data_IF_895343372246
#
_entry.id   IF_895343372246
#
_cell.length_a   1.000
_cell.length_b   1.000
_cell.length_c   1.000
_cell.angle_alpha   90.00
_cell.angle_beta   90.00
_cell.angle_gamma   90.00
#
_symmetry.space_group_name_H-M   'P 1'
#
loop_
_entity.id
_entity.type
_entity.pdbx_description
1 polymer ?
#
# COMPACT_ATOMS: atom_id res chain seq x y z
N UNK A 1 -39.25 -5.11 -13.60
CA UNK A 1 -38.48 -5.75 -13.38
C UNK A 1 -37.66 -4.98 -12.05
N UNK A 2 -37.13 -5.18 -11.01
CA UNK A 2 -36.02 -4.34 -10.29
C UNK A 2 -35.03 -4.93 -10.90
N UNK A 3 -33.83 -3.97 -11.36
CA UNK A 3 -32.48 -4.42 -11.77
C UNK A 3 -31.47 -4.15 -10.86
N UNK A 4 -30.59 -4.89 -10.92
CA UNK A 4 -29.56 -5.00 -9.56
C UNK A 4 -28.70 -3.59 -9.26
N UNK A 5 -29.25 -2.75 -10.02
CA UNK A 5 -28.22 -1.21 -9.69
C UNK A 5 -29.22 -0.52 -8.44
N UNK A 6 -30.77 -0.84 -8.49
CA UNK A 6 -31.70 -0.03 -7.62
C UNK A 6 -31.26 -1.14 -6.19
N UNK A 7 -31.34 -2.16 -6.31
CA UNK A 7 -31.54 -3.09 -5.19
C UNK A 7 -29.75 -2.13 -4.55
N UNK A 8 -28.85 -2.47 -5.16
CA UNK A 8 -27.86 -2.28 -4.59
C UNK A 8 -27.77 -0.70 -4.19
N UNK A 9 -27.83 0.65 -4.52
CA UNK A 9 -28.44 1.71 -4.43
C UNK A 9 -28.84 1.88 -3.23
N UNK A 10 -30.44 1.04 -3.00
CA UNK A 10 -31.16 1.29 -1.54
C UNK A 10 -30.40 -0.01 -0.78
N UNK A 11 -30.12 -0.64 -0.84
CA UNK A 11 -29.26 -1.60 0.28
C UNK A 11 -27.96 -0.25 0.72
N UNK A 12 -27.17 -0.26 0.06
CA UNK A 12 -25.77 1.29 0.27
C UNK A 12 -26.48 2.26 1.46
N UNK A 13 -27.82 2.78 0.89
CA UNK A 13 -28.78 4.33 1.50
C UNK A 13 -29.42 3.07 2.66
N UNK A 14 -29.88 3.01 3.07
CA UNK A 14 -30.37 1.70 4.25
C UNK A 14 -29.25 1.50 5.32
N UNK A 15 -28.02 0.97 4.70
CA UNK A 15 -26.50 0.92 5.21
C UNK A 15 -26.15 2.50 5.85
N UNK A 16 -26.11 3.04 5.04
CA UNK A 16 -25.71 4.80 5.04
C UNK A 16 -26.55 5.46 6.40
N UNK A 17 -27.58 5.24 6.74
CA UNK A 17 -28.78 5.79 7.65
C UNK A 17 -28.50 5.02 8.66
N UNK A 18 -28.12 3.59 8.65
CA UNK A 18 -28.10 2.70 9.92
C UNK A 18 -26.70 2.60 10.25
N UNK A 19 -25.48 2.89 10.02
CA UNK A 19 -24.10 2.38 9.93
C UNK A 19 -24.07 1.23 9.69
N UNK A 20 -23.04 1.21 9.28
CA UNK A 20 -22.52 -0.31 9.09
C UNK A 20 -22.11 -1.05 10.47
N UNK A 21 -22.38 -2.13 10.18
CA UNK A 21 -22.02 -3.14 11.36
C UNK A 21 -20.29 -3.18 11.67
N UNK A 22 -19.94 -3.68 12.86
CA UNK A 22 -18.40 -3.96 12.93
C UNK A 22 -17.72 -5.29 12.34
N UNK A 23 -18.76 -6.25 11.86
CA UNK A 23 -18.25 -7.40 11.41
C UNK A 23 -18.56 -7.58 10.09
N UNK A 24 -17.64 -8.53 9.39
CA UNK A 24 -18.23 -8.91 8.18
C UNK A 24 -19.51 -9.57 7.52
N UNK A 25 -19.38 -10.50 8.59
CA UNK A 25 -20.90 -11.27 8.90
C UNK A 25 -22.22 -10.56 9.54
N UNK A 26 -21.86 -9.83 10.18
CA UNK A 26 -23.25 -8.78 10.14
C UNK A 26 -23.58 -7.92 9.44
N UNK A 27 -22.78 -7.73 8.77
CA UNK A 27 -23.06 -6.48 7.81
C UNK A 27 -23.37 -7.84 6.34
N UNK A 28 -23.03 -8.96 5.95
CA UNK A 28 -24.00 -9.65 5.56
C UNK A 28 -24.72 -10.23 5.53
N UNK A 29 -25.05 -10.28 6.94
CA UNK A 29 -26.28 -11.09 7.77
C UNK A 29 -27.53 -9.56 7.29
N UNK A 30 -26.73 -8.70 7.09
CA UNK A 30 -27.83 -7.05 7.27
C UNK A 30 -28.38 -6.95 6.03
N UNK A 31 -27.45 -6.75 5.35
CA UNK A 31 -27.42 -6.97 3.46
C UNK A 31 -28.76 -7.62 2.96
N UNK A 32 -28.20 -9.35 3.30
CA UNK A 32 -29.42 -9.99 3.33
C UNK A 32 -30.55 -9.68 3.71
N UNK A 33 -30.58 -9.48 5.11
CA UNK A 33 -32.55 -9.05 5.47
C UNK A 33 -32.87 -7.83 4.79
N UNK A 34 -31.93 -6.58 4.73
CA UNK A 34 -32.36 -5.62 3.56
C UNK A 34 -33.30 -6.15 2.67
N UNK A 35 -32.31 -6.55 1.49
CA UNK A 35 -32.75 -7.36 0.17
C UNK A 35 -34.24 -8.27 0.53
N UNK A 36 -33.87 -9.53 1.32
CA UNK A 36 -35.37 -9.85 1.35
C UNK A 36 -36.68 -9.01 2.30
N UNK A 37 -36.37 -8.24 2.61
CA UNK A 37 -37.73 -7.06 3.40
C UNK A 37 -37.99 -6.73 2.01
N UNK A 38 -37.18 -5.56 1.35
CA UNK A 38 -37.42 -4.28 0.36
C UNK A 38 -37.36 -5.32 -0.76
N UNK A 39 -37.13 -6.21 -1.26
CA UNK A 39 -36.91 -6.73 -2.50
C UNK A 39 -37.24 -8.64 -2.54
N UNK A 40 -38.53 -9.34 -1.91
CA UNK A 40 -38.46 -10.46 -1.69
C UNK A 40 -39.20 -11.03 -3.05
N UNK A 41 -39.44 -10.48 -4.23
CA UNK A 41 -39.50 -11.01 -5.46
C UNK A 41 -38.60 -11.05 -6.65
N UNK A 42 -37.47 -10.59 -6.62
CA UNK A 42 -36.00 -9.90 -6.73
C UNK A 42 -35.63 -11.57 -7.28
N UNK A 43 -34.99 -11.01 -9.11
CA UNK A 43 -34.35 -12.73 -9.27
C UNK A 43 -33.61 -13.21 -8.91
N UNK A 44 -33.10 -14.30 -8.61
CA UNK A 44 -31.94 -14.28 -7.50
C UNK A 44 -30.27 -14.12 -8.38
N UNK A 45 -30.26 -14.05 -9.56
CA UNK A 45 -29.28 -12.85 -10.76
C UNK A 45 -29.23 -12.00 -10.01
N UNK A 46 -30.00 -10.91 -9.78
CA UNK A 46 -29.73 -9.67 -9.93
C UNK A 46 -29.85 -9.67 -8.54
N UNK A 47 -30.34 -9.96 -7.48
CA UNK A 47 -29.74 -10.38 -5.84
C UNK A 47 -28.08 -10.56 -5.68
N UNK A 48 -27.51 -11.55 -6.75
CA UNK A 48 -26.03 -11.61 -6.31
C UNK A 48 -25.41 -10.71 -7.21
N UNK A 49 -26.00 -10.04 -8.00
CA UNK A 49 -24.79 -8.80 -8.45
C UNK A 49 -25.34 -7.56 -7.78
N UNK A 50 -26.70 -7.84 -7.35
CA UNK A 50 -26.76 -6.34 -5.96
C UNK A 50 -25.59 -6.49 -4.97
N UNK A 51 -25.86 -7.98 -4.29
CA UNK A 51 -24.62 -7.70 -3.29
C UNK A 51 -23.02 -7.61 -3.36
N UNK A 52 -23.00 -8.25 -4.73
CA UNK A 52 -21.58 -7.93 -5.31
C UNK A 52 -21.22 -6.58 -5.06
N UNK A 53 -21.86 -5.48 -5.92
CA UNK A 53 -21.79 -3.78 -6.14
C UNK A 53 -22.12 -3.52 -4.68
N UNK A 54 -23.01 -4.07 -3.88
CA UNK A 54 -23.02 -3.97 -2.42
C UNK A 54 -21.27 -3.81 -1.79
N UNK A 55 -20.94 -4.71 -2.00
CA UNK A 55 -19.73 -5.10 -1.16
C UNK A 55 -18.50 -4.32 -1.82
N UNK A 56 -18.53 -4.24 -2.91
CA UNK A 56 -17.69 -3.46 -4.03
C UNK A 56 -17.88 -2.04 -3.56
N UNK A 57 -18.91 -1.38 -3.01
CA UNK A 57 -18.77 0.24 -2.77
C UNK A 57 -18.36 0.01 -1.11
N UNK A 58 -18.82 -0.90 -0.24
CA UNK A 58 -18.08 -1.17 1.43
C UNK A 58 -16.78 -0.98 1.27
N UNK A 59 -15.69 -1.95 0.09
CA UNK A 59 -14.73 -1.98 0.22
C UNK A 59 -14.15 -0.74 -0.48
N UNK A 60 -14.47 -0.17 -1.49
CA UNK A 60 -14.29 1.46 -1.52
C UNK A 60 -13.57 2.38 -0.39
N UNK A 61 -14.96 1.89 0.43
CA UNK A 61 -14.72 3.31 1.46
C UNK A 61 -16.22 4.30 1.09
N UNK A 62 -17.06 4.38 0.44
CA UNK A 62 -17.84 4.77 0.20
C UNK A 62 -19.15 4.72 1.14
N UNK A 63 -19.25 3.94 1.81
CA UNK A 63 -20.00 3.47 3.09
C UNK A 63 -19.18 3.67 4.38
N UNK A 64 -18.78 4.72 5.20
CA UNK A 64 -18.30 4.57 6.54
C UNK A 64 -19.40 4.79 7.49
N UNK A 65 -18.99 4.17 8.82
CA UNK A 65 -19.60 4.18 9.68
C UNK A 65 -19.84 5.84 10.60
N UNK A 66 -20.79 6.31 10.11
CA UNK A 66 -20.72 8.01 10.73
C UNK A 66 -19.78 8.22 12.09
N UNK A 67 -19.61 7.15 13.01
CA UNK A 67 -18.92 7.01 14.15
C UNK A 67 -17.49 6.85 13.91
N UNK A 68 -16.77 7.00 13.00
CA UNK A 68 -15.27 6.16 13.10
C UNK A 68 -14.29 7.45 13.48
N UNK A 69 -14.84 8.36 13.90
CA UNK A 69 -13.56 9.41 14.12
C UNK A 69 -13.36 9.55 16.30
N UNK A 70 -12.08 8.99 16.27
CA UNK A 70 -11.34 9.01 17.37
C UNK A 70 -10.88 9.80 17.96
N UNK A 71 -11.36 10.51 18.93
CA UNK A 71 -10.38 11.44 19.83
C UNK A 71 -8.89 11.01 19.99
N UNK A 72 -8.04 11.49 20.19
CA UNK A 72 -6.60 11.64 20.72
C UNK A 72 -6.76 11.07 21.91
N UNK A 73 -6.35 9.53 22.89
CA UNK A 73 -6.26 9.39 24.05
C UNK A 73 -5.22 9.45 24.67
N UNK A 74 -4.64 10.12 25.81
CA UNK A 74 -3.19 9.27 26.46
C UNK A 74 -3.07 8.57 26.92
N UNK A 75 -1.58 7.25 26.70
CA UNK A 75 -1.27 6.28 27.47
C UNK A 75 -0.96 6.50 28.52
N UNK A 76 -0.99 5.47 28.98
CA UNK A 76 -1.47 5.50 30.59
C UNK A 76 0.84 5.33 30.90
N UNK A 77 0.90 6.44 31.91
CA UNK A 77 2.73 6.36 31.85
C UNK A 77 3.16 5.55 33.10
N UNK A 78 2.27 4.57 33.61
CA UNK A 78 3.07 3.69 34.62
C UNK A 78 4.09 3.07 34.00
N UNK A 79 5.29 2.83 35.35
CA UNK A 79 6.51 1.76 34.55
C UNK A 79 7.30 2.65 33.42
N UNK A 80 7.11 3.98 32.87
CA UNK A 80 7.54 4.42 32.58
C UNK A 80 8.52 5.69 33.00
N UNK A 81 10.00 6.39 32.82
CA UNK A 81 10.48 6.98 33.04
C UNK A 81 10.55 8.03 32.20
N UNK A 82 9.72 9.25 32.30
CA UNK A 82 9.23 9.83 31.60
C UNK A 82 10.36 11.51 31.89
N UNK A 83 10.89 11.22 30.67
CA UNK A 83 12.09 12.72 30.88
C UNK A 83 11.24 14.01 31.06
N UNK A 84 12.14 14.95 31.26
CA UNK A 84 11.59 16.86 31.41
C UNK A 84 11.78 16.84 29.72
N UNK A 85 10.96 17.80 28.62
CA UNK A 85 11.25 18.49 27.50
C UNK A 85 12.90 18.93 27.81
N UNK A 86 13.98 18.81 27.03
CA UNK A 86 15.16 19.38 27.16
C UNK A 86 14.96 20.78 26.41
N UNK A 87 14.41 21.15 25.61
CA UNK A 87 13.96 22.32 24.04
C UNK A 87 12.74 23.21 24.27
N UNK A 88 13.12 24.07 24.11
CA UNK A 88 11.56 24.98 23.89
C UNK A 88 10.50 24.53 23.22
N UNK A 89 9.47 25.04 22.91
CA UNK A 89 8.38 24.58 22.29
C UNK A 89 8.77 25.18 20.42
N UNK A 90 8.71 24.40 19.18
CA UNK A 90 9.29 25.13 17.96
C UNK A 90 8.51 25.99 17.54
N UNK A 91 8.96 26.93 16.88
CA UNK A 91 7.96 28.38 16.79
C UNK A 91 7.46 27.85 15.14
N UNK A 92 6.57 28.29 14.82
CA UNK A 92 5.68 28.22 13.19
C UNK A 92 6.15 29.84 13.02
N UNK A 93 6.59 29.68 11.56
CA UNK A 93 6.18 31.22 11.39
C UNK A 93 6.27 30.65 9.78
N UNK A 94 5.68 32.10 8.91
CA UNK A 94 6.00 31.96 7.33
C UNK A 94 6.93 32.65 6.82
N UNK A 95 7.51 32.12 5.73
CA UNK A 95 9.05 33.49 5.63
C UNK A 95 8.98 33.01 3.87
N UNK A 96 9.30 33.75 3.52
CA UNK A 96 10.34 34.02 2.05
C UNK A 96 11.06 32.50 1.77
N UNK A 97 10.95 31.43 1.30
CA UNK A 97 11.76 30.79 1.09
C UNK A 97 12.75 30.53 0.46
N UNK A 98 13.41 31.97 -0.42
CA UNK A 98 14.64 32.44 -0.89
C UNK A 98 15.39 33.29 0.01
N UNK A 99 15.32 33.43 1.08
CA UNK A 99 16.05 33.69 2.08
C UNK A 99 16.51 32.49 3.18
N UNK A 100 15.56 31.50 3.04
CA UNK A 100 16.19 30.03 3.63
C UNK A 100 17.78 29.70 3.11
N UNK A 101 18.95 29.45 4.16
CA UNK A 101 20.02 28.58 3.90
C UNK A 101 19.89 27.32 4.24
N UNK A 102 20.86 26.45 3.46
CA UNK A 102 21.38 24.80 3.30
C UNK A 102 22.90 25.19 3.66
N UNK A 103 23.52 24.06 4.68
CA UNK A 103 24.42 24.03 5.36
C UNK A 103 25.38 22.64 3.46
N UNK A 104 26.11 22.58 2.78
CA UNK A 104 26.33 22.06 1.87
C UNK A 104 27.27 20.52 2.67
N UNK A 105 27.67 21.15 3.87
CA UNK A 105 28.33 19.55 5.08
C UNK A 105 27.29 18.79 5.24
N UNK A 106 26.31 19.12 5.75
CA UNK A 106 25.32 18.27 6.27
C UNK A 106 24.25 17.76 5.34
N UNK A 107 23.71 18.07 4.21
CA UNK A 107 22.86 18.26 3.23
C UNK A 107 23.36 17.80 2.17
N UNK A 108 22.56 16.38 1.30
CA UNK A 108 23.19 15.84 0.07
C UNK A 108 22.82 17.09 -1.23
N UNK A 109 24.35 16.66 -1.66
CA UNK A 109 24.28 17.17 -2.86
C UNK A 109 22.84 17.17 -3.81
N UNK A 110 22.07 18.06 -4.51
CA UNK A 110 21.00 17.66 -5.59
C UNK A 110 21.16 16.88 -6.66
N UNK A 111 21.24 15.87 -6.48
CA UNK A 111 22.08 14.38 -7.58
C UNK A 111 20.15 14.68 -8.68
N UNK A 112 19.60 14.85 -9.57
CA UNK A 112 19.64 13.98 -10.60
C UNK A 112 18.08 13.51 -10.47
N UNK A 113 18.26 12.65 -9.79
CA UNK A 113 16.77 12.19 -8.71
C UNK A 113 16.48 13.21 -7.82
N UNK A 114 17.41 14.14 -7.26
CA UNK A 114 16.87 15.11 -6.55
C UNK A 114 15.99 16.72 -7.04
N UNK A 115 16.60 16.79 -8.95
CA UNK A 115 15.91 17.65 -9.51
C UNK A 115 14.33 16.81 -10.20
N UNK A 116 14.37 15.73 -10.48
CA UNK A 116 13.31 15.33 -10.95
C UNK A 116 12.32 15.35 -9.85
N UNK A 117 12.40 15.22 -8.51
CA UNK A 117 11.67 14.93 -7.42
C UNK A 117 10.80 16.69 -7.11
N UNK A 118 12.12 17.80 -7.12
CA UNK A 118 12.10 19.24 -7.29
C UNK A 118 10.54 19.70 -8.24
N UNK A 119 11.40 19.00 -9.35
CA UNK A 119 10.23 19.55 -10.40
C UNK A 119 8.72 19.09 -10.44
N UNK A 120 8.70 17.82 -9.94
CA UNK A 120 7.62 16.85 -9.77
C UNK A 120 6.81 18.05 -8.75
N UNK A 121 7.26 18.33 -7.36
CA UNK A 121 6.62 19.35 -6.28
C UNK A 121 6.25 20.64 -6.77
N UNK A 122 6.88 20.98 -7.62
CA UNK A 122 6.83 22.63 -8.69
C UNK A 122 5.40 22.30 -9.33
N UNK A 123 4.83 21.50 -10.28
CA UNK A 123 4.34 20.92 -11.38
C UNK A 123 3.37 20.59 -10.50
N UNK A 124 3.07 20.13 -9.35
CA UNK A 124 1.73 19.22 -8.97
C UNK A 124 1.92 19.61 -7.36
N UNK A 125 2.12 20.79 -6.91
CA UNK A 125 2.30 21.69 -5.65
C UNK A 125 0.98 21.29 -5.37
N UNK A 126 0.77 20.97 -4.06
CA UNK A 126 -1.00 20.90 -3.41
C UNK A 126 -0.24 21.06 -1.90
N UNK A 127 -0.57 21.87 -1.48
CA UNK A 127 -0.52 22.28 0.23
C UNK A 127 -1.10 21.33 1.33
N UNK A 128 -2.16 20.14 0.68
CA UNK A 128 -2.61 19.02 1.51
C UNK A 128 -1.52 17.84 1.36
N UNK A 129 -0.46 18.32 0.48
CA UNK A 129 1.25 17.26 0.83
C UNK A 129 1.96 17.84 1.25
N UNK A 130 2.08 18.88 2.10
CA UNK A 130 3.02 20.08 2.56
C UNK A 130 3.91 19.44 3.91
N UNK A 131 4.40 19.45 4.11
CA UNK A 131 4.99 19.74 5.28
C UNK A 131 6.23 20.84 5.23
N UNK A 132 5.88 21.39 6.58
CA UNK A 132 6.98 22.61 6.74
C UNK A 132 8.40 22.31 7.06
N UNK A 133 9.37 22.69 6.15
CA UNK A 133 10.49 22.84 6.40
C UNK A 133 10.99 23.25 8.12
N UNK A 134 11.75 22.00 8.52
CA UNK A 134 12.54 22.50 9.55
C UNK A 134 13.79 23.17 9.58
N UNK A 135 13.75 24.12 10.42
CA UNK A 135 14.58 25.30 10.40
C UNK A 135 15.53 25.38 11.61
N UNK A 136 16.44 25.95 12.04
CA UNK A 136 17.25 26.74 12.81
C UNK A 136 18.04 27.92 12.75
N UNK A 137 17.90 29.02 13.58
CA UNK A 137 18.65 30.34 13.53
C UNK A 137 20.30 29.79 13.19
N UNK A 138 21.18 30.59 12.29
CA UNK A 138 22.54 30.19 12.32
C UNK A 138 22.78 31.83 12.39
N UNK A 139 24.27 31.59 12.64
CA UNK A 139 25.34 32.77 11.63
C UNK A 139 25.54 32.53 10.49
N UNK A 140 25.62 33.65 9.20
CA UNK A 140 25.82 33.79 8.25
C UNK A 140 26.20 34.92 7.74
N UNK A 141 27.86 35.10 7.51
CA UNK A 141 28.29 36.65 6.97
C UNK A 141 28.21 37.56 8.62
N UNK A 142 27.66 37.38 9.12
CA UNK A 142 27.85 38.37 10.47
C UNK A 142 25.82 38.89 10.47
N UNK A 143 25.32 37.74 10.01
CA UNK A 143 23.84 37.88 9.86
C UNK A 143 23.09 36.88 10.89
N UNK A 144 22.10 37.13 10.86
CA UNK A 144 21.44 35.69 11.61
C UNK A 144 20.34 35.57 10.54
N UNK A 145 20.36 34.52 10.81
CA UNK A 145 19.53 33.47 9.07
C UNK A 145 18.94 32.18 9.38
N UNK A 146 17.95 31.66 8.73
CA UNK A 146 17.06 30.24 8.68
C UNK A 146 18.09 29.18 8.04
N UNK A 147 18.58 28.53 8.69
CA UNK A 147 18.93 27.16 8.00
C UNK A 147 18.01 25.81 7.79
N UNK A 148 17.52 25.50 6.66
CA UNK A 148 17.07 24.47 6.51
C UNK A 148 17.89 23.07 6.84
N UNK A 149 17.50 22.08 7.84
CA UNK A 149 17.66 20.66 8.19
C UNK A 149 17.58 19.47 7.50
N UNK A 150 15.69 20.15 7.63
CA UNK A 150 14.48 18.60 7.01
C UNK A 150 13.91 19.67 6.17
N UNK A 151 13.70 19.15 4.82
CA UNK A 151 12.23 19.79 3.69
C UNK A 151 12.93 20.51 2.64
N UNK A 152 14.96 20.73 2.13
CA UNK A 152 15.34 20.92 1.07
C UNK A 152 14.80 21.29 -0.20
N UNK A 153 14.16 19.80 -0.94
CA UNK A 153 13.43 20.01 -1.81
C UNK A 153 12.18 21.25 -2.19
N UNK A 154 11.50 20.48 -0.40
CA UNK A 154 10.32 21.46 -0.41
C UNK A 154 10.49 23.11 -0.63
N UNK A 155 11.65 23.59 -0.05
CA UNK A 155 12.02 24.47 0.00
C UNK A 155 12.36 25.19 -1.22
N UNK A 156 13.16 24.20 -1.68
CA UNK A 156 13.87 24.86 -3.46
C UNK A 156 12.12 24.88 -4.20
N UNK A 157 11.56 23.93 -4.49
CA UNK A 157 10.73 24.00 -5.16
C UNK A 157 9.41 25.31 -4.84
N UNK A 158 9.33 25.79 -3.26
CA UNK A 158 8.52 26.40 -3.16
C UNK A 158 9.11 27.95 -4.21
N UNK A 159 10.59 28.08 -3.90
CA UNK A 159 11.01 29.44 -3.79
C UNK A 159 11.26 29.68 -5.56
N UNK A 160 11.14 28.28 -6.23
CA UNK A 160 11.34 28.12 -7.65
C UNK A 160 9.67 28.09 -8.44
N UNK A 161 8.48 28.06 -7.25
CA UNK A 161 7.45 27.72 -8.17
C UNK A 161 6.41 29.53 -7.80
N UNK A 162 6.42 29.93 -9.23
CA UNK A 162 5.79 31.51 -9.32
C UNK A 162 4.45 31.84 -8.58
N UNK A 163 3.74 31.25 -8.41
CA UNK A 163 2.72 31.06 -7.03
C UNK A 163 2.73 30.87 -5.50
N UNK A 164 4.06 30.85 -5.52
CA UNK A 164 4.40 30.42 -3.57
C UNK A 164 5.59 31.67 -3.55
N UNK A 165 4.98 32.44 -2.30
CA UNK A 165 5.50 34.09 -1.82
C UNK A 165 6.37 33.85 -0.51
N UNK A 166 5.23 32.87 0.20
CA UNK A 166 5.61 32.72 1.79
C UNK A 166 5.55 30.82 1.87
N UNK A 167 6.44 30.14 2.75
CA UNK A 167 5.80 28.93 3.50
C UNK A 167 6.08 28.78 4.58
N UNK A 168 5.41 28.26 5.55
CA UNK A 168 5.31 28.03 7.05
C UNK A 168 6.48 26.89 7.26
N UNK A 169 7.19 27.35 7.84
CA UNK A 169 8.69 26.68 8.17
C UNK A 169 8.19 26.42 10.05
N UNK A 170 8.93 25.26 10.71
CA UNK A 170 9.01 24.83 12.20
C UNK A 170 10.62 25.37 12.36
N UNK A 171 10.91 26.65 13.17
CA UNK A 171 12.26 26.87 13.84
C UNK A 171 12.45 26.30 15.34
N UNK A 172 13.29 25.33 15.25
CA UNK A 172 13.63 24.78 16.45
C UNK A 172 14.60 25.43 16.77
N UNK A 173 14.82 25.81 18.27
CA UNK A 173 16.07 25.70 18.91
C UNK A 173 16.73 24.81 19.10
N UNK A 174 17.96 25.10 18.01
CA UNK A 174 18.99 23.97 18.16
C UNK A 174 20.66 24.45 18.69
N UNK A 175 21.06 24.67 19.79
CA UNK A 175 22.37 25.68 20.15
C UNK A 175 23.54 25.01 19.93
N UNK A 176 23.57 23.64 18.89
CA UNK A 176 24.72 23.15 17.93
C UNK A 176 24.39 22.66 16.95
N UNK A 177 25.07 22.17 16.31
CA UNK A 177 25.13 21.72 14.89
C UNK A 177 24.86 20.10 15.09
N UNK A 178 25.56 19.86 16.02
CA UNK A 178 25.17 17.90 16.51
C UNK A 178 24.01 17.67 17.11
N UNK A 179 22.98 19.25 17.60
CA UNK A 179 22.18 18.58 18.07
C UNK A 179 21.00 18.93 17.26
N UNK A 180 21.45 19.81 16.03
CA UNK A 180 20.26 19.62 15.04
C UNK A 180 20.46 18.43 14.16
N UNK A 181 21.72 17.72 13.95
CA UNK A 181 21.97 16.93 12.88
C UNK A 181 21.30 15.34 13.92
N UNK A 182 20.77 15.13 15.13
CA UNK A 182 20.53 14.28 16.49
C UNK A 182 18.61 14.47 15.84
N UNK A 183 18.46 15.83 16.26
CA UNK A 183 16.86 16.66 15.61
C UNK A 183 16.44 15.54 14.34
N UNK A 184 17.10 16.24 13.28
CA UNK A 184 17.07 15.62 12.15
C UNK A 184 16.68 13.86 12.04
N UNK A 185 17.61 13.34 12.36
CA UNK A 185 17.80 11.53 13.17
C UNK A 185 16.87 11.44 13.88
N UNK A 186 16.17 11.64 15.14
CA UNK A 186 15.25 11.18 15.75
C UNK A 186 13.73 11.94 15.03
N UNK A 187 13.77 12.87 14.15
CA UNK A 187 12.64 13.03 13.05
C UNK A 187 12.09 12.01 11.86
N UNK A 188 13.70 11.17 11.56
CA UNK A 188 13.09 10.22 10.90
C UNK A 188 12.92 8.77 10.73
N UNK A 189 13.76 8.55 12.16
CA UNK A 189 14.26 7.17 12.39
C UNK A 189 13.13 6.93 13.67
N UNK A 190 12.22 7.81 14.53
CA UNK A 190 11.10 7.07 15.32
C UNK A 190 9.48 7.36 14.41
N UNK A 191 9.78 7.85 12.62
CA UNK A 191 8.68 7.61 11.93
C UNK A 191 8.40 5.82 11.65
N UNK A 192 7.01 5.57 12.90
CA UNK A 192 6.52 4.11 11.81
C UNK A 192 6.21 4.58 10.20
N UNK A 193 7.27 4.08 9.42
CA UNK A 193 7.14 4.06 8.04
C UNK A 193 5.28 3.52 7.40
N UNK A 194 4.83 4.35 7.02
CA UNK A 194 3.37 3.69 6.42
C UNK A 194 3.43 2.59 5.74
N UNK A 195 3.07 1.09 5.66
CA UNK A 195 3.58 0.26 5.35
C UNK A 195 2.55 0.05 3.60
N UNK A 196 3.61 -0.27 2.89
CA UNK A 196 2.94 -0.60 1.46
C UNK A 196 1.16 -1.04 1.23
N UNK A 197 0.78 -2.06 2.76
CA UNK A 197 -0.88 -2.36 2.82
C UNK A 197 -1.75 -1.12 2.50
N UNK A 198 -1.29 0.10 3.87
CA UNK A 198 -1.79 1.05 4.34
C UNK A 198 -1.68 2.07 2.78
N UNK A 199 -0.73 2.31 2.88
CA UNK A 199 -0.29 3.04 1.29
C UNK A 199 -1.82 2.59 -0.22
N UNK A 200 -1.79 1.05 -0.68
CA UNK A 200 -2.87 0.92 -0.94
C UNK A 200 -3.76 0.93 -0.76
N UNK A 201 -4.38 1.16 0.34
CA UNK A 201 -5.49 1.32 0.82
C UNK A 201 -6.08 2.78 1.04
N UNK A 202 -5.12 3.65 1.19
CA UNK A 202 -5.46 4.98 0.83
C UNK A 202 -5.50 5.61 -0.64
N UNK A 203 -4.94 4.72 -1.40
CA UNK A 203 -4.99 4.87 -2.84
C UNK A 203 -6.36 4.15 -3.60
N UNK A 204 -6.88 3.32 -3.13
CA UNK A 204 -8.17 2.90 -3.17
C UNK A 204 -8.86 3.63 -2.20
N UNK A 205 -9.15 4.30 -1.43
CA UNK A 205 -10.11 5.19 -1.05
C UNK A 205 -9.77 6.53 -1.80
N UNK A 206 -8.70 7.26 -2.26
CA UNK A 206 -8.50 8.15 -3.17
C UNK A 206 -9.09 7.99 -4.81
N UNK A 207 -9.56 6.67 -5.17
CA UNK A 207 -9.67 6.76 -6.54
C UNK A 207 -9.21 6.20 -7.41
N UNK A 208 -7.79 5.71 -6.78
CA UNK A 208 -6.86 5.63 -8.04
C UNK A 208 -6.92 4.51 -8.77
N UNK A 209 -7.28 4.42 -9.74
CA UNK A 209 -7.66 3.72 -10.63
C UNK A 209 -6.25 2.13 -10.90
N UNK A 210 -4.99 2.16 -10.66
CA UNK A 210 -3.84 1.20 -10.75
C UNK A 210 -4.75 0.45 -9.25
N UNK A 211 -4.77 1.44 -8.56
CA UNK A 211 -5.27 0.78 -6.82
C UNK A 211 -6.15 -0.49 -7.03
N UNK A 212 -7.47 0.42 -7.89
CA UNK A 212 -8.73 -0.15 -7.84
C UNK A 212 -8.44 -1.74 -9.19
N UNK A 213 -8.10 -1.25 -9.87
CA UNK A 213 -7.81 -2.68 -11.11
C UNK A 213 -6.66 -3.53 -10.57
N UNK A 214 -5.78 -3.67 -9.10
CA UNK A 214 -5.23 -4.35 -8.58
C UNK A 214 -6.26 -4.81 -7.75
N UNK A 215 -7.36 -3.98 -7.15
CA UNK A 215 -7.79 -4.59 -6.63
C UNK A 215 -8.78 -5.76 -6.97
N UNK A 216 -9.74 -4.85 -7.84
CA UNK A 216 -10.29 -6.54 -9.01
C UNK A 216 -9.53 -7.46 -9.19
N UNK A 217 -8.53 -7.16 -9.37
CA UNK A 217 -7.57 -8.40 -10.31
C UNK A 217 -7.46 -9.74 -9.23
N UNK A 218 -7.06 -9.20 -7.66
CA UNK A 218 -6.96 -10.02 -6.53
C UNK A 218 -8.45 -10.43 -5.91
N UNK A 219 -9.89 -9.45 -6.03
CA UNK A 219 -11.21 -10.18 -5.90
C UNK A 219 -11.37 -11.37 -7.08
N UNK A 220 -11.43 -11.08 -8.07
CA UNK A 220 -11.42 -12.37 -9.37
C UNK A 220 -10.46 -13.17 -9.43
N UNK A 221 -9.27 -13.18 -8.43
CA UNK A 221 -8.33 -14.25 -8.29
C UNK A 221 -8.79 -15.31 -7.41
N UNK A 222 -9.95 -14.75 -6.23
CA UNK A 222 -9.61 -14.88 -5.09
C UNK A 222 -8.32 -14.85 -3.86
N UNK A 223 -7.79 -13.80 -4.25
CA UNK A 223 -7.17 -13.56 -3.45
C UNK A 223 -7.07 -12.39 -2.25
N UNK A 224 -7.09 -12.70 -1.08
CA UNK A 224 -7.21 -11.49 -0.19
C UNK A 224 -6.47 -10.37 0.23
N UNK A 225 -6.27 -9.06 0.04
CA UNK A 225 -5.19 -8.02 0.69
C UNK A 225 -5.59 -7.93 2.00
N UNK A 226 -4.35 -8.54 2.56
CA UNK A 226 -4.58 -7.90 4.62
C UNK A 226 -4.16 -6.64 4.50
N UNK A 227 -5.39 -5.71 5.67
CA UNK A 227 -5.33 -4.53 6.27
C UNK A 227 -3.80 -4.18 6.49
N UNK A 228 -3.79 -5.15 7.84
CA UNK A 228 -2.30 -5.19 8.45
C UNK A 228 -2.19 -6.39 8.53
N UNK A 229 -0.59 -6.88 8.74
CA UNK A 229 0.00 -8.27 8.55
C UNK A 229 -0.61 -9.01 9.70
N UNK A 230 -1.09 -10.08 10.19
CA UNK A 230 -1.02 -11.14 11.17
C UNK A 230 -0.46 -12.12 11.14
N UNK A 231 -0.69 -12.96 12.29
CA UNK A 231 -0.01 -14.24 12.10
C UNK A 231 -0.63 -15.17 11.69
N UNK A 232 -1.70 -15.18 11.44
CA UNK A 232 -2.71 -16.34 11.10
C UNK A 232 -3.16 -15.75 9.69
N UNK A 233 -2.78 -16.71 8.81
CA UNK A 233 -3.00 -16.69 7.30
C UNK A 233 -3.99 -17.53 6.70
N UNK A 234 -5.23 -17.41 6.44
CA UNK A 234 -5.98 -18.11 4.96
C UNK A 234 -5.52 -18.41 4.28
N UNK A 235 -6.03 -19.21 3.28
CA UNK A 235 -5.62 -20.02 1.87
C UNK A 235 -5.96 -18.12 1.13
N UNK A 236 -5.02 -17.74 0.36
CA UNK A 236 -4.98 -16.84 -0.21
C UNK A 236 -4.65 -15.42 0.09
N UNK A 237 -4.46 -15.69 1.21
CA UNK A 237 -3.88 -14.20 2.13
C UNK A 237 -3.06 -13.76 1.12
N UNK A 238 -2.70 -12.61 1.30
CA UNK A 238 -1.02 -11.70 1.07
C UNK A 238 -1.07 -10.28 1.61
N UNK A 239 0.12 -10.65 2.16
CA UNK A 239 0.88 -8.83 2.03
C UNK A 239 1.69 -8.57 1.35
N UNK A 240 1.73 -9.00 0.23
CA UNK A 240 2.73 -8.94 -0.87
C UNK A 240 2.32 -7.93 -2.12
N UNK A 241 1.80 -7.07 -1.38
CA UNK A 241 1.18 -5.93 -2.71
C UNK A 241 1.63 -5.35 -3.39
N UNK A 242 2.65 -5.05 -3.54
CA UNK A 242 4.27 -4.47 -4.01
C UNK A 242 4.08 -5.23 -5.44
N UNK A 243 4.12 -6.69 -4.84
CA UNK A 243 4.32 -7.86 -6.17
C UNK A 243 3.19 -7.62 -7.04
N UNK A 244 1.93 -7.80 -6.98
CA UNK A 244 0.86 -7.69 -6.86
C UNK A 244 0.71 -6.74 -8.01
N UNK A 245 0.97 -5.31 -7.73
CA UNK A 245 0.91 -4.03 -8.43
C UNK A 245 1.88 -4.29 -9.58
N UNK A 246 2.92 -4.31 -9.65
CA UNK A 246 3.86 -4.88 -10.28
C UNK A 246 3.68 -5.85 -11.71
N UNK A 247 3.57 -7.08 -11.31
CA UNK A 247 2.55 -7.73 -12.15
C UNK A 247 1.48 -7.81 -12.57
N UNK A 248 0.46 -6.79 -12.12
CA UNK A 248 -0.26 -5.90 -12.90
C UNK A 248 -0.15 -5.09 -14.22
N UNK A 249 0.84 -4.26 -13.81
CA UNK A 249 1.48 -3.44 -14.55
C UNK A 249 2.31 -3.86 -16.31
N UNK A 250 3.09 -5.43 -15.45
CA UNK A 250 3.82 -5.97 -16.58
C UNK A 250 3.50 -6.92 -17.31
N UNK A 251 1.95 -7.33 -16.53
CA UNK A 251 1.65 -8.85 -17.68
C UNK A 251 -0.21 -8.40 -18.00
N UNK A 252 0.04 -7.22 -17.40
CA UNK A 252 -2.14 -6.92 -17.67
C UNK A 252 -2.49 -7.36 -16.48
N UNK A 253 -3.83 -7.38 -16.38
CA UNK A 253 -4.92 -7.02 -15.60
C UNK A 253 -5.28 -8.91 -16.23
N UNK A 254 -5.77 -9.72 -17.05
CA UNK A 254 -5.88 -10.74 -17.25
C UNK A 254 -5.14 -12.15 -16.38
N UNK A 255 -3.73 -11.68 -17.12
CA UNK A 255 -2.68 -12.53 -16.88
C UNK A 255 -2.12 -12.40 -15.89
N UNK A 256 -2.31 -11.42 -14.67
CA UNK A 256 -1.88 -11.04 -13.24
C UNK A 256 -3.16 -12.13 -12.72
N UNK A 257 -4.19 -12.10 -12.82
CA UNK A 257 -5.21 -13.01 -12.64
C UNK A 257 -5.41 -14.48 -12.86
N UNK A 258 -5.16 -14.66 -13.87
CA UNK A 258 -4.72 -16.13 -14.16
C UNK A 258 -3.39 -16.59 -13.01
N UNK A 259 -2.23 -16.26 -13.06
CA UNK A 259 -1.19 -15.96 -11.68
C UNK A 259 -1.64 -16.33 -10.76
N UNK A 260 -2.22 -15.21 -9.74
CA UNK A 260 -2.60 -15.63 -8.76
C UNK A 260 -3.72 -16.74 -8.63
N UNK A 261 -4.22 -17.05 -9.36
CA UNK A 261 -5.58 -17.99 -9.48
C UNK A 261 -4.54 -19.26 -9.01
N UNK A 262 -3.24 -18.88 -9.90
CA UNK A 262 -3.07 -20.84 -9.62
C UNK A 262 -2.56 -20.93 -8.15
N UNK A 263 -2.09 -20.05 -7.10
CA UNK A 263 -2.39 -19.55 -6.00
C UNK A 263 -2.98 -19.92 -4.94
N UNK A 264 -3.96 -19.13 -5.65
CA UNK A 264 -5.28 -19.60 -4.47
C UNK A 264 -6.18 -20.77 -4.70
N UNK A 265 -5.60 -21.57 -5.79
CA UNK A 265 -6.51 -22.59 -5.85
C UNK A 265 -5.47 -23.69 -5.77
N UNK A 266 -4.46 -23.47 -5.38
CA UNK A 266 -3.26 -24.63 -4.70
C UNK A 266 -3.59 -24.18 -3.19
N UNK A 267 -4.51 -23.60 -2.57
CA UNK A 267 -4.78 -23.27 -1.13
C UNK A 267 -3.37 -22.39 -0.46
N UNK A 268 -2.81 -21.67 -0.85
CA UNK A 268 -1.50 -21.59 -0.53
C UNK A 268 -1.55 -20.05 0.92
N UNK A 269 -1.29 -20.00 1.59
CA UNK A 269 -1.32 -19.31 2.44
C UNK A 269 -0.12 -18.81 3.38
N UNK A 270 0.48 -17.37 3.68
CA UNK A 270 0.25 -16.91 2.68
C UNK A 270 0.74 -16.48 1.02
N UNK A 271 0.28 -16.11 -0.03
CA UNK A 271 1.04 -15.51 -0.97
C UNK A 271 1.86 -14.71 -0.65
N UNK A 272 3.06 -14.89 -1.29
CA UNK A 272 4.59 -13.89 -1.18
C UNK A 272 5.07 -13.90 -2.18
N UNK A 273 6.02 -12.46 -2.38
CA UNK A 273 6.66 -11.99 -3.51
C UNK A 273 7.63 -13.56 -4.46
N UNK A 274 7.98 -14.13 -3.83
CA UNK A 274 8.43 -15.53 -4.51
C UNK A 274 7.65 -16.49 -5.64
N UNK A 275 6.31 -17.13 -5.02
CA UNK A 275 5.91 -17.62 -5.34
C UNK A 275 5.00 -17.22 -6.89
N UNK A 276 4.48 -15.79 -6.61
CA UNK A 276 4.37 -14.81 -7.29
C UNK A 276 5.33 -14.86 -8.82
N UNK A 277 6.46 -14.52 -8.61
CA UNK A 277 7.24 -14.28 -9.49
C UNK A 277 8.09 -15.81 -10.01
N UNK A 278 7.32 -16.81 -9.24
CA UNK A 278 7.93 -18.42 -9.83
C UNK A 278 6.53 -18.85 -10.79
N UNK A 279 5.30 -18.33 -10.71
CA UNK A 279 4.37 -19.08 -11.39
C UNK A 279 4.49 -17.94 -12.93
N UNK A 280 4.55 -16.60 -12.70
CA UNK A 280 4.95 -15.46 -13.68
C UNK A 280 6.17 -16.18 -14.50
N UNK A 281 7.10 -16.50 -13.93
CA UNK A 281 8.36 -17.06 -15.00
C UNK A 281 7.48 -18.24 -15.69
N UNK A 282 7.13 -19.28 -15.08
CA UNK A 282 6.51 -20.40 -15.55
C UNK A 282 5.51 -20.11 -16.58
N UNK A 283 4.58 -19.11 -16.61
CA UNK A 283 3.09 -19.52 -17.34
C UNK A 283 3.46 -18.56 -18.22
N UNK A 284 5.01 -17.55 -18.27
CA UNK A 284 5.11 -16.52 -19.36
C UNK A 284 6.81 -16.28 -20.11
N UNK A 285 7.55 -17.26 -19.60
CA UNK A 285 8.63 -17.43 -20.36
C UNK A 285 8.80 -18.99 -21.64
N UNK A 286 9.18 -18.35 -22.64
CA UNK A 286 9.31 -19.27 -23.96
C UNK A 286 9.56 -20.75 -23.42
N UNK A 287 10.92 -20.66 -22.46
CA UNK A 287 11.46 -22.06 -22.16
C UNK A 287 10.16 -22.75 -21.34
N UNK A 288 9.24 -22.39 -20.82
CA UNK A 288 8.53 -23.36 -19.76
C UNK A 288 6.94 -23.30 -20.34
N UNK A 289 6.37 -22.32 -20.93
CA UNK A 289 4.98 -21.45 -21.01
C UNK A 289 4.31 -22.73 -22.08
N UNK A 290 4.87 -23.46 -23.34
CA UNK A 290 4.39 -24.49 -23.86
C UNK A 290 4.20 -25.42 -23.49
N UNK A 291 5.14 -26.10 -22.23
CA UNK A 291 5.11 -27.15 -22.06
C UNK A 291 4.14 -27.91 -20.82
N UNK A 292 3.40 -26.48 -20.25
CA UNK A 292 2.72 -26.53 -19.11
C UNK A 292 1.23 -25.80 -18.90
N UNK A 293 0.41 -25.89 -18.60
CA UNK A 293 -0.76 -25.06 -18.11
C UNK A 293 -0.78 -25.23 -16.84
N UNK A 294 -1.93 -23.36 -16.49
CA UNK A 294 -2.06 -22.93 -15.31
C UNK A 294 -2.85 -24.00 -14.32
N UNK A 295 -3.47 -25.32 -15.04
CA UNK A 295 -4.12 -26.20 -14.09
C UNK A 295 -3.48 -26.90 -13.46
N UNK A 296 -2.47 -27.91 -14.45
CA UNK A 296 -1.38 -29.24 -14.07
C UNK A 296 -0.13 -28.08 -12.93
N UNK A 297 -0.25 -27.06 -13.49
CA UNK A 297 0.59 -26.03 -12.46
C UNK A 297 -0.05 -26.15 -10.88
N UNK A 298 -1.10 -25.62 -11.04
CA UNK A 298 -2.03 -25.60 -9.66
C UNK A 298 -2.23 -27.20 -9.18
N UNK A 299 -2.09 -28.59 -9.51
CA UNK A 299 -2.36 -29.74 -8.82
C UNK A 299 -0.92 -30.08 -8.60
N UNK A 300 0.21 -29.72 -9.63
CA UNK A 300 1.30 -29.58 -9.16
C UNK A 300 2.11 -28.92 -7.70
N UNK A 301 1.43 -28.35 -7.02
CA UNK A 301 1.68 -27.04 -6.00
C UNK A 301 0.57 -27.60 -4.97
N UNK A 302 -0.02 -28.16 -5.34
CA UNK A 302 -1.70 -28.29 -4.24
C UNK A 302 -0.73 -29.37 -3.37
N UNK A 303 -0.49 -30.20 -4.08
CA UNK A 303 0.25 -31.76 -3.37
C UNK A 303 1.30 -31.58 -2.28
N UNK A 304 1.93 -30.66 -2.16
CA UNK A 304 3.33 -30.46 -1.14
C UNK A 304 3.81 -29.17 -1.51
N UNK A 305 3.10 -27.85 -1.22
CA UNK A 305 4.26 -26.64 -1.58
C UNK A 305 5.08 -26.54 -0.25
N UNK A 306 4.62 -26.99 0.78
CA UNK A 306 5.46 -26.56 2.05
C UNK A 306 6.99 -27.69 1.62
N UNK A 307 7.17 -29.28 1.52
CA UNK A 307 7.98 -29.97 0.91
C UNK A 307 9.10 -29.00 -0.30
N UNK A 308 7.99 -28.38 -0.99
CA UNK A 308 8.73 -28.05 -2.03
C UNK A 308 9.26 -26.37 -1.44
N UNK A 309 9.29 -25.87 -0.57
CA UNK A 309 9.96 -24.68 -0.01
C UNK A 309 10.65 -25.44 0.08
N UNK A 310 11.21 -26.31 1.29
CA UNK A 310 12.61 -26.60 2.00
C UNK A 310 13.29 -27.33 0.26
N UNK A 311 12.58 -28.28 -0.42
CA UNK A 311 13.55 -28.46 -1.85
C UNK A 311 14.38 -27.24 -2.22
N UNK A 312 13.18 -26.27 -2.34
CA UNK A 312 13.80 -25.00 -3.08
C UNK A 312 14.85 -24.04 -2.89
N UNK A 313 14.94 -24.17 -1.13
CA UNK A 313 15.89 -23.63 -0.32
C UNK A 313 17.05 -23.98 -0.53
N UNK A 314 17.24 -25.69 -0.81
CA UNK A 314 18.74 -26.18 -0.78
C UNK A 314 18.88 -26.12 -2.39
N UNK A 315 17.73 -26.23 -3.17
CA UNK A 315 18.61 -25.92 -4.50
C UNK A 315 18.74 -24.71 -4.84
N UNK A 316 18.46 -23.17 -4.36
CA UNK A 316 18.94 -22.25 -4.11
C UNK A 316 20.44 -21.73 -3.63
N UNK A 317 20.23 -22.38 -2.53
CA UNK A 317 21.57 -22.18 -1.75
C UNK A 317 22.86 -23.32 -2.67
N UNK A 318 22.66 -24.37 -3.67
CA UNK A 318 23.30 -25.05 -4.14
C UNK A 318 23.66 -24.53 -5.56
N UNK A 319 22.84 -23.91 -5.83
CA UNK A 319 23.35 -23.20 -7.18
C UNK A 319 23.30 -21.72 -7.51
N UNK A 320 23.32 -21.01 -5.95
CA UNK A 320 23.58 -20.02 -5.78
C UNK A 320 22.40 -18.81 -6.65
N UNK A 321 21.00 -19.34 -6.27
CA UNK A 321 20.00 -18.73 -7.62
C UNK A 321 19.63 -18.10 -6.54
N UNK A 322 18.50 -16.91 -7.14
CA UNK A 322 17.28 -16.57 -6.26
C UNK A 322 15.88 -17.78 -5.67
N UNK A 323 15.97 -17.20 -4.61
CA UNK A 323 14.93 -18.22 -4.08
C UNK A 323 13.75 -18.78 -5.17
N UNK A 324 13.41 -17.61 -5.62
CA UNK A 324 11.89 -17.66 -6.40
C UNK A 324 12.50 -18.25 -7.56
N UNK A 325 13.14 -18.69 -8.54
CA UNK A 325 13.66 -19.20 -9.33
C UNK A 325 13.97 -20.66 -9.28
N UNK A 326 14.35 -21.21 -7.91
CA UNK A 326 14.51 -22.50 -7.36
C UNK A 326 13.21 -23.06 -7.21
N UNK A 327 12.19 -21.82 -6.71
CA UNK A 327 10.98 -22.46 -6.64
C UNK A 327 10.03 -22.65 -7.98
N UNK A 328 9.90 -21.72 -8.82
CA UNK A 328 9.78 -22.36 -9.83
C UNK A 328 10.19 -23.80 -10.79
N UNK A 329 11.68 -23.79 -10.54
CA UNK A 329 12.45 -25.36 -11.57
C UNK A 329 11.64 -26.44 -10.33
N UNK A 330 11.59 -26.61 -9.04
CA UNK A 330 11.01 -27.26 -8.60
C UNK A 330 9.79 -27.99 -8.60
N UNK A 331 8.70 -26.59 -8.98
CA UNK A 331 7.16 -26.70 -9.31
C UNK A 331 7.35 -27.11 -10.87
N UNK A 332 8.30 -26.97 -11.70
CA UNK A 332 8.23 -27.42 -13.20
C UNK A 332 8.15 -29.07 -13.35
N UNK A 333 9.51 -29.39 -12.29
CA UNK A 333 9.62 -30.60 -12.11
C UNK A 333 8.21 -31.69 -11.90
N UNK A 334 7.53 -31.04 -10.86
CA UNK A 334 6.32 -31.58 -10.45
C UNK A 334 5.39 -31.67 -11.36
N UNK A 335 5.42 -30.78 -12.38
CA UNK A 335 4.18 -30.32 -13.41
C UNK A 335 4.09 -31.51 -14.83
N UNK A 336 3.01 -32.28 -14.50
CA UNK A 336 2.51 -32.69 -15.85
C UNK A 336 2.49 -31.95 -16.88
N UNK A 337 3.81 -32.75 -18.16
CA UNK A 337 3.83 -31.69 -18.91
C UNK A 337 2.67 -32.08 -20.51
N UNK A 338 1.92 -31.01 -20.37
CA UNK A 338 1.11 -30.58 -21.86
C UNK A 338 1.59 -31.59 -22.74
N UNK A 339 1.00 -32.57 -23.08
CA UNK A 339 1.07 -33.79 -24.64
C UNK A 339 0.87 -32.69 -25.64
N UNK A 340 2.22 -32.28 -26.79
CA UNK A 340 2.29 -31.75 -27.70
C UNK A 340 1.35 -32.99 -28.54
N UNK A 341 0.00 -31.75 -28.94
CA UNK A 341 -1.00 -32.65 -30.07
C UNK A 341 0.19 -32.34 -31.07
N UNK A 342 0.53 -33.72 -31.85
CA UNK A 342 1.26 -34.15 -33.23
C UNK A 342 0.67 -33.45 -34.37
#
# INVERSE_FOLDING_TARGET
MTDFHTIADRVVEELQKRGLPETDDATAERVAIIIASEFPTAAAEHVRLAISAVNTRIMSGELRAVETLRAIKPVGTSGLDVGEPENIEPICMSVDPATLFVDPMYQRSIGERGLKQIRRIIEGWDWNKFKPPACAYAMHCGQTVLKVFDGQHTAIAAASHPGITEIPVMIHEAKETAAQAAAFVGQNTNRLTVTALQLHHSSLIAGDMDAQTVAQVCERAGVRILRFSTKNFEPGDTVAINAISQLVDKRGAMKARIILEVLTKAEMAPIVTPQIKAVELLLTDEEYCHDINAENLTAAIAADWFADHDAAKQLALTHKWPFWKALAITWFRKTKKTRKVA
#
